data_IF_449095695805
#
_entry.id   IF_449095695805
#
_cell.length_a   1.000
_cell.length_b   1.000
_cell.length_c   1.000
_cell.angle_alpha   90.00
_cell.angle_beta   90.00
_cell.angle_gamma   90.00
#
_symmetry.space_group_name_H-M   'P 1'
#
loop_
_entity.id
_entity.type
_entity.pdbx_description
1 polymer ?
#
# COMPACT_ATOMS: atom_id res chain seq x y z
N UNK A 1 -8.28 6.21 1.47
CA UNK A 1 -7.05 6.80 1.92
C UNK A 1 -6.29 5.34 2.37
N UNK A 2 -4.50 6.00 2.26
CA UNK A 2 -3.59 5.21 2.86
C UNK A 2 -2.97 5.93 3.24
N UNK A 3 -2.76 5.43 5.24
CA UNK A 3 -1.76 5.70 6.00
C UNK A 3 -0.59 5.35 5.95
N UNK A 4 0.67 5.78 6.53
CA UNK A 4 1.67 4.72 6.86
C UNK A 4 1.98 4.92 7.95
N UNK A 5 1.95 3.72 8.69
CA UNK A 5 2.36 3.81 10.30
C UNK A 5 3.59 4.40 10.25
N UNK A 6 4.36 4.33 9.66
CA UNK A 6 5.94 3.93 10.15
C UNK A 6 6.63 4.35 9.15
N UNK A 7 8.04 5.18 9.67
CA UNK A 7 9.46 5.92 9.19
C UNK A 7 9.29 5.38 7.37
N UNK A 8 9.22 3.99 7.19
CA UNK A 8 10.04 2.96 6.10
C UNK A 8 8.75 3.07 5.01
N UNK A 9 7.43 3.45 5.07
CA UNK A 9 6.36 3.02 4.79
C UNK A 9 6.01 1.87 4.70
N UNK A 10 6.14 0.68 5.89
CA UNK A 10 5.91 -0.93 5.39
C UNK A 10 4.46 -1.06 5.67
N UNK A 11 4.34 0.00 6.65
CA UNK A 11 2.90 -0.80 7.17
C UNK A 11 2.00 0.29 6.67
N UNK A 12 0.37 0.14 6.57
CA UNK A 12 -0.43 0.66 5.38
C UNK A 12 -1.87 0.62 6.82
N UNK A 13 -2.54 1.60 6.77
CA UNK A 13 -4.29 1.23 7.44
C UNK A 13 -4.55 2.22 6.06
N UNK A 14 -5.94 1.50 5.46
CA UNK A 14 -6.91 1.60 4.76
C UNK A 14 -8.02 2.11 5.25
N UNK A 15 -8.53 3.29 5.28
CA UNK A 15 -9.98 3.63 5.30
C UNK A 15 -10.37 4.71 4.14
N UNK A 16 -11.83 4.97 4.60
CA UNK A 16 -12.55 6.21 4.34
C UNK A 16 -11.95 7.27 4.82
N UNK A 17 -12.07 8.57 4.27
CA UNK A 17 -11.39 9.84 5.03
C UNK A 17 -12.05 10.41 6.13
N UNK A 18 -13.73 9.84 5.81
CA UNK A 18 -14.98 9.95 6.45
C UNK A 18 -15.03 9.06 7.86
N UNK A 19 -14.50 7.86 7.75
CA UNK A 19 -14.37 6.87 9.00
C UNK A 19 -13.43 7.50 9.91
N UNK A 20 -12.09 8.23 9.75
CA UNK A 20 -10.95 8.20 9.88
C UNK A 20 -11.54 9.77 10.69
N UNK A 21 -12.57 10.17 10.36
CA UNK A 21 -13.06 11.58 11.03
C UNK A 21 -11.84 12.60 9.99
N UNK A 22 -11.00 12.53 9.25
CA UNK A 22 -10.19 13.66 8.76
C UNK A 22 -10.95 14.26 7.83
N UNK A 23 -11.13 15.31 8.17
CA UNK A 23 -11.52 16.66 6.80
C UNK A 23 -10.13 17.09 6.57
N UNK A 24 -10.04 16.70 4.87
CA UNK A 24 -9.02 17.02 4.26
C UNK A 24 -9.54 18.37 3.73
N UNK A 25 -9.22 19.29 3.53
CA UNK A 25 -9.49 20.43 2.73
C UNK A 25 -8.06 20.11 1.47
N UNK A 26 -8.73 19.66 0.81
CA UNK A 26 -8.15 18.50 -0.77
C UNK A 26 -8.80 18.94 -1.46
N UNK A 27 -8.63 20.09 -2.07
CA UNK A 27 -8.91 20.66 -3.57
C UNK A 27 -8.92 19.58 -4.46
N UNK A 28 -9.69 18.82 -4.79
CA UNK A 28 -9.36 17.77 -5.80
C UNK A 28 -9.68 18.59 -6.93
N UNK A 29 -10.04 19.76 -7.69
CA UNK A 29 -9.58 20.46 -8.62
C UNK A 29 -8.42 20.98 -8.93
N UNK A 30 -7.53 20.96 -7.86
CA UNK A 30 -6.07 21.73 -8.09
C UNK A 30 -5.11 20.50 -8.73
N UNK A 31 -5.71 19.52 -7.82
CA UNK A 31 -5.07 18.22 -8.71
C UNK A 31 -5.09 17.97 -9.66
N UNK A 32 -6.58 17.64 -9.85
CA UNK A 32 -6.77 17.27 -11.26
C UNK A 32 -6.49 18.08 -12.53
N UNK A 33 -6.44 19.43 -11.99
CA UNK A 33 -6.15 20.50 -12.91
C UNK A 33 -4.62 20.62 -13.32
N UNK A 34 -3.52 19.98 -11.97
CA UNK A 34 -2.15 20.18 -12.27
C UNK A 34 -1.74 18.74 -12.70
N UNK A 35 -2.24 17.73 -13.10
CA UNK A 35 -2.17 15.79 -13.55
C UNK A 35 -2.56 16.48 -15.28
N UNK A 36 -4.09 17.07 -15.24
CA UNK A 36 -4.30 17.97 -16.74
C UNK A 36 -2.95 18.47 -17.71
N UNK A 37 -2.35 19.46 -16.92
CA UNK A 37 -1.41 20.47 -17.29
C UNK A 37 -0.13 19.87 -17.83
N UNK A 38 -0.39 18.31 -17.13
CA UNK A 38 1.03 17.83 -17.36
C UNK A 38 0.99 16.63 -18.52
N UNK A 39 -0.21 16.99 -19.25
CA UNK A 39 -0.44 15.89 -20.39
C UNK A 39 -0.69 14.55 -20.16
N UNK A 40 -0.97 14.16 -19.06
CA UNK A 40 -1.53 12.83 -18.31
C UNK A 40 -2.75 12.61 -19.07
N UNK A 41 -3.33 11.83 -20.03
CA UNK A 41 -4.54 11.43 -20.13
C UNK A 41 -5.74 10.49 -19.64
N UNK A 42 -4.93 9.32 -19.00
CA UNK A 42 -5.58 8.16 -19.09
C UNK A 42 -4.20 7.06 -17.96
N UNK A 43 -4.95 6.20 -17.32
CA UNK A 43 -3.80 5.80 -16.57
C UNK A 43 -4.23 5.81 -15.05
N UNK A 44 -2.96 5.40 -13.91
CA UNK A 44 -3.56 5.52 -12.65
C UNK A 44 -2.43 6.41 -12.14
N UNK A 45 -2.55 7.45 -11.03
CA UNK A 45 -1.52 7.85 -10.40
C UNK A 45 -1.65 7.90 -8.62
N UNK A 46 -0.60 8.36 -7.96
CA UNK A 46 -0.81 8.17 -6.64
C UNK A 46 -0.41 9.34 -6.19
N UNK A 47 -1.08 10.28 -5.60
CA UNK A 47 -0.63 11.67 -4.72
C UNK A 47 -0.36 11.00 -3.33
N UNK A 48 0.28 11.91 -3.04
CA UNK A 48 1.03 11.47 -1.34
C UNK A 48 1.10 13.00 -0.54
N UNK A 49 0.30 13.24 0.84
CA UNK A 49 0.34 13.99 1.31
C UNK A 49 1.09 14.40 2.62
N UNK A 50 1.33 15.25 3.61
CA UNK A 50 1.53 15.46 4.97
C UNK A 50 0.14 16.09 5.32
N UNK A 51 0.30 15.89 6.39
CA UNK A 51 -0.96 16.40 7.48
C UNK A 51 -0.50 16.74 8.48
N UNK A 52 0.18 17.77 8.67
CA UNK A 52 0.28 18.39 10.55
C UNK A 52 -0.52 18.53 11.39
N UNK A 53 -0.40 18.72 12.38
CA UNK A 53 -1.02 18.39 13.74
C UNK A 53 -2.49 19.79 13.93
N UNK A 54 -2.21 20.61 12.67
CA UNK A 54 -3.52 21.76 12.61
C UNK A 54 -4.66 20.90 11.53
N UNK A 55 -4.08 19.44 10.86
CA UNK A 55 -5.18 19.56 9.64
C UNK A 55 -4.76 20.02 8.89
N UNK A 56 -4.05 20.86 8.31
CA UNK A 56 -3.20 21.85 7.22
C UNK A 56 -2.51 20.34 6.21
N UNK A 57 -3.08 20.18 5.05
CA UNK A 57 -2.29 19.19 4.42
C UNK A 57 -1.28 19.80 3.29
N UNK A 58 -0.15 19.48 3.14
CA UNK A 58 1.04 19.88 2.05
C UNK A 58 1.35 18.96 1.32
N UNK A 59 1.04 19.18 0.31
CA UNK A 59 1.42 18.47 -1.05
C UNK A 59 2.44 17.88 -1.28
N UNK A 60 3.24 16.50 -1.55
CA UNK A 60 4.33 16.27 -0.97
C UNK A 60 4.85 15.69 -2.58
N UNK A 61 4.34 14.83 -3.27
CA UNK A 61 4.79 13.58 -4.48
C UNK A 61 3.33 13.53 -5.44
N UNK A 62 3.89 13.53 -6.61
CA UNK A 62 2.75 12.58 -7.58
C UNK A 62 3.64 11.81 -8.64
N UNK A 63 3.20 10.56 -8.49
CA UNK A 63 3.55 9.29 -9.21
C UNK A 63 2.53 8.78 -9.74
N UNK A 64 3.23 9.13 -11.50
CA UNK A 64 1.77 8.89 -12.55
C UNK A 64 2.06 7.42 -12.33
N UNK A 65 1.64 6.33 -11.69
CA UNK A 65 2.17 5.01 -11.84
C UNK A 65 1.03 4.36 -10.39
N UNK A 66 0.93 2.91 -10.55
CA UNK A 66 0.04 2.44 -9.44
C UNK A 66 1.14 2.60 -7.99
N UNK A 67 0.26 2.23 -7.22
CA UNK A 67 1.07 2.58 -5.58
C UNK A 67 0.99 0.74 -5.33
N UNK A 68 2.15 0.24 -4.52
CA UNK A 68 2.35 -0.88 -4.25
C UNK A 68 1.15 -1.01 -3.07
N UNK A 69 0.47 -0.20 -2.34
CA UNK A 69 -0.78 -0.58 -1.26
C UNK A 69 -2.27 -0.49 -1.62
N UNK A 70 -2.07 -0.25 -3.40
CA UNK A 70 -3.30 -0.38 -3.79
C UNK A 70 -4.05 -2.15 -3.88
N UNK A 71 -3.09 -3.14 -3.85
CA UNK A 71 -2.97 -4.33 -3.46
C UNK A 71 -4.30 -5.06 -2.23
N UNK A 72 -3.72 -3.96 -1.09
CA UNK A 72 -4.47 -3.91 -0.05
C UNK A 72 -5.66 -3.29 -0.05
N UNK A 73 -5.86 -2.60 -1.02
CA UNK A 73 -7.61 -1.60 -1.53
C UNK A 73 -8.60 -3.06 -2.23
N UNK A 74 -7.80 -3.43 -3.02
CA UNK A 74 -8.34 -4.07 -3.74
C UNK A 74 -8.88 -5.51 -3.21
N UNK A 75 -7.86 -5.76 -2.17
CA UNK A 75 -8.49 -7.01 -1.27
C UNK A 75 -9.91 -7.01 -0.43
N UNK A 76 -9.93 -5.54 -0.48
CA UNK A 76 -11.29 -5.50 0.46
C UNK A 76 -12.19 -4.41 -0.38
N UNK A 77 -12.16 -4.76 -1.47
CA UNK A 77 -13.16 -4.28 -2.92
C UNK A 77 -13.21 -2.87 -3.78
N UNK A 78 -11.96 -2.01 -2.80
CA UNK A 78 -11.28 -1.07 -3.58
C UNK A 78 -10.64 -1.00 -4.74
N UNK A 79 -11.00 -1.93 -5.90
CA UNK A 79 -10.25 -2.21 -7.30
C UNK A 79 -9.93 -1.38 -8.21
N UNK A 80 -9.35 -0.42 -8.22
CA UNK A 80 -8.78 0.68 -8.88
C UNK A 80 -8.39 0.22 -10.21
N UNK A 81 -7.96 -1.10 -10.54
CA UNK A 81 -7.42 -1.49 -11.67
C UNK A 81 -8.96 -2.35 -12.61
N UNK A 82 -9.79 -2.83 -11.94
CA UNK A 82 -10.74 -2.89 -12.61
C UNK A 82 -11.44 -1.70 -12.94
N UNK A 83 -11.77 -1.11 -11.78
CA UNK A 83 -12.67 0.31 -12.27
C UNK A 83 -11.81 1.02 -13.53
N UNK A 84 -10.70 1.10 -13.96
CA UNK A 84 -9.59 1.66 -15.05
C UNK A 84 -10.35 0.45 -16.07
N UNK A 85 -10.31 -0.75 -16.33
CA UNK A 85 -10.64 -1.78 -17.43
C UNK A 85 -12.33 -1.26 -17.51
N UNK A 86 -13.25 -1.27 -16.61
CA UNK A 86 -14.98 -0.94 -16.61
C UNK A 86 -14.98 0.38 -17.03
N UNK A 87 -14.47 1.70 -16.68
CA UNK A 87 -14.33 2.41 -17.34
C UNK A 87 -14.07 2.98 -19.05
N UNK A 88 -12.96 2.04 -19.66
CA UNK A 88 -12.85 2.21 -20.78
C UNK A 88 -13.96 1.51 -22.08
N UNK A 89 -14.22 0.07 -20.67
CA UNK A 89 -15.16 -0.73 -21.53
C UNK A 89 -16.40 -0.26 -21.42
N UNK A 90 -17.05 0.86 -20.72
CA UNK A 90 -18.33 1.51 -20.39
C UNK A 90 -19.33 0.58 -19.64
N UNK A 91 -18.58 -0.03 -18.63
CA UNK A 91 -19.24 -0.71 -17.66
C UNK A 91 -19.76 -0.14 -16.99
N UNK A 92 -21.36 0.06 -16.66
CA UNK A 92 -21.93 0.71 -15.78
C UNK A 92 -22.05 -0.05 -13.98
N UNK A 93 -20.79 0.56 -13.60
CA UNK A 93 -20.92 -0.19 -11.95
C UNK A 93 -20.02 0.57 -11.35
N UNK A 94 -20.31 1.11 -10.09
CA UNK A 94 -18.75 1.67 -9.21
C UNK A 94 -18.99 0.83 -7.91
N UNK A 95 -19.46 -0.01 -7.96
CA UNK A 95 -19.12 -1.05 -6.29
C UNK A 95 -17.32 -1.65 -6.58
N UNK A 96 -16.76 -1.62 -7.32
CA UNK A 96 -15.31 -1.73 -6.97
C UNK A 96 -14.48 -0.25 -6.51
N UNK A 97 -15.77 0.64 -6.15
CA UNK A 97 -14.60 2.06 -6.08
C UNK A 97 -14.31 1.53 -4.30
N UNK A 98 -16.02 1.15 -3.39
CA UNK A 98 -15.86 1.23 -2.32
C UNK A 98 -15.15 0.33 -1.70
N UNK A 99 -14.22 0.54 -0.58
CA UNK A 99 -13.92 -0.37 0.70
C UNK A 99 -14.67 -0.68 1.18
N UNK A 100 -15.27 -2.32 1.44
CA UNK A 100 -16.16 -2.35 2.54
C UNK A 100 -15.88 -2.27 3.89
N UNK A 101 -14.58 -2.15 4.34
CA UNK A 101 -14.15 -1.87 5.88
C UNK A 101 -13.35 -0.98 6.19
N UNK A 102 -12.81 -0.89 7.33
CA UNK A 102 -11.25 -0.11 7.16
C UNK A 102 -10.58 -1.55 7.42
N UNK A 103 -9.00 -1.60 7.11
CA UNK A 103 -7.96 -2.59 7.02
C UNK A 103 -6.52 -2.13 7.27
N UNK A 104 -6.03 -3.03 7.73
CA UNK A 104 -4.66 -2.52 7.67
C UNK A 104 -3.58 -4.03 6.87
N UNK A 105 -2.66 -3.14 6.47
CA UNK A 105 -1.39 -3.79 5.30
C UNK A 105 -0.39 -3.85 5.91
N UNK A 106 0.19 -4.94 5.82
CA UNK A 106 1.84 -4.89 5.45
C UNK A 106 2.76 -5.01 4.44
N UNK A 107 3.81 -4.44 4.27
CA UNK A 107 4.76 -4.83 2.92
C UNK A 107 6.04 -5.99 4.16
N UNK A 108 5.37 -7.29 4.35
CA UNK A 108 5.65 -8.16 5.42
C UNK A 108 7.48 -8.59 4.91
N UNK A 109 7.61 -8.26 3.79
CA UNK A 109 9.18 -8.59 2.86
C UNK A 109 10.33 -7.53 3.25
N UNK A 110 9.80 -6.12 3.06
CA UNK A 110 10.19 -4.99 3.75
C UNK A 110 10.92 -4.75 5.42
N UNK A 111 9.61 -4.92 5.37
CA UNK A 111 9.42 -4.92 7.03
C UNK A 111 10.37 -6.15 7.69
N UNK A 112 10.45 -6.99 7.28
CA UNK A 112 11.03 -8.29 7.50
C UNK A 112 12.60 -7.68 7.83
N UNK A 113 13.20 -7.27 6.50
CA UNK A 113 14.78 -6.55 6.29
C UNK A 113 14.48 -5.44 6.95
N UNK A 114 13.81 -4.79 7.70
CA UNK A 114 14.10 -3.39 8.14
C UNK A 114 13.97 -3.77 9.86
N UNK A 115 13.63 -4.82 10.00
CA UNK A 115 13.22 -4.80 11.62
C UNK A 115 13.85 -5.98 12.20
N UNK A 116 13.41 -7.47 11.90
CA UNK A 116 14.60 -8.88 11.87
C UNK A 116 16.25 -8.59 11.42
N UNK A 117 16.28 -8.53 10.14
CA UNK A 117 17.45 -8.83 9.91
C UNK A 117 18.80 -7.99 10.01
N UNK A 118 17.78 -6.39 10.44
CA UNK A 118 18.57 -5.46 11.15
C UNK A 118 18.92 -5.76 12.38
N UNK A 119 18.17 -6.88 12.92
CA UNK A 119 18.16 -6.90 14.86
C UNK A 119 17.43 -6.09 15.28
N UNK A 120 16.54 -5.57 14.96
CA UNK A 120 15.65 -4.52 15.81
C UNK A 120 14.43 -5.28 16.44
N UNK A 121 14.49 -6.33 16.48
CA UNK A 121 13.21 -7.25 16.76
C UNK A 121 13.75 -8.87 16.26
N UNK A 122 13.21 -9.73 17.29
CA UNK A 122 13.25 -11.10 17.21
C UNK A 122 12.44 -11.40 16.30
N UNK A 123 12.80 -12.61 15.30
CA UNK A 123 11.87 -13.08 14.29
C UNK A 123 10.19 -13.18 15.18
N UNK A 124 10.21 -14.17 16.49
CA UNK A 124 9.18 -13.96 17.03
C UNK A 124 8.31 -13.29 17.01
N UNK A 125 8.62 -12.03 17.68
CA UNK A 125 7.98 -11.23 17.97
C UNK A 125 7.48 -10.46 16.63
N UNK A 126 8.28 -10.17 15.39
CA UNK A 126 7.75 -10.29 13.90
C UNK A 126 6.56 -11.13 13.59
N UNK A 127 6.28 -12.41 13.86
CA UNK A 127 5.50 -13.23 13.29
C UNK A 127 4.32 -12.78 14.24
N UNK A 128 4.21 -12.73 15.48
CA UNK A 128 3.20 -12.04 16.21
C UNK A 128 2.58 -10.63 15.58
N UNK A 129 3.60 -9.47 15.07
CA UNK A 129 3.10 -8.92 14.90
C UNK A 129 2.70 -8.83 13.25
N UNK A 130 3.23 -9.18 11.98
CA UNK A 130 2.41 -9.63 10.68
C UNK A 130 0.98 -9.93 10.83
N UNK A 131 0.81 -11.02 12.13
CA UNK A 131 -0.25 -11.88 12.22
C UNK A 131 -1.32 -11.21 12.06
N UNK A 132 -1.28 -9.50 12.78
CA UNK A 132 -2.15 -8.98 13.07
C UNK A 132 -2.67 -8.14 11.92
N UNK A 133 -1.87 -7.89 10.92
CA UNK A 133 -2.19 -7.62 9.92
C UNK A 133 -3.29 -8.19 8.88
N UNK A 134 -4.64 -7.49 8.28
CA UNK A 134 -5.44 -7.96 7.75
C UNK A 134 -4.69 -8.59 6.36
N UNK A 135 -3.86 -7.42 5.47
CA UNK A 135 -3.28 -8.17 3.90
C UNK A 135 -1.67 -7.84 4.29
N UNK A 136 -1.19 -8.76 3.69
CA UNK A 136 0.41 -9.40 3.82
C UNK A 136 0.78 -9.12 2.43
N UNK A 137 1.69 -8.39 2.01
CA UNK A 137 2.10 -8.52 0.14
C UNK A 137 2.69 -9.84 -0.39
N UNK A 138 3.49 -10.49 0.89
CA UNK A 138 4.31 -11.49 0.34
C UNK A 138 3.72 -12.98 0.89
N UNK A 139 3.01 -12.46 2.29
CA UNK A 139 2.54 -14.01 2.72
C UNK A 139 0.86 -13.86 2.68
N UNK A 140 0.77 -14.55 1.15
CA UNK A 140 -0.68 -15.02 0.61
C UNK A 140 -0.74 -16.48 1.02
N UNK A 141 -2.13 -16.63 1.71
CA UNK A 141 -2.25 -18.07 1.91
C UNK A 141 -2.89 -19.03 0.80
N UNK A 142 -3.33 -17.96 -0.51
CA UNK A 142 -3.47 -18.62 -1.56
C UNK A 142 -2.63 -18.64 -2.76
N UNK A 143 -1.63 -17.98 -2.40
CA UNK A 143 -0.42 -18.47 -3.63
C UNK A 143 0.94 -18.34 -2.31
N UNK A 144 1.30 -19.67 -1.77
CA UNK A 144 2.68 -19.46 -0.98
C UNK A 144 3.42 -19.25 -1.74
N UNK A 145 4.08 -19.70 -2.92
CA UNK A 145 5.14 -19.42 -3.71
C UNK A 145 6.12 -18.86 -3.76
N UNK A 146 5.60 -16.97 -3.53
CA UNK A 146 6.53 -16.03 -3.37
C UNK A 146 7.03 -16.69 -2.06
N UNK A 147 6.56 -16.88 -0.50
CA UNK A 147 7.10 -16.89 0.34
C UNK A 147 8.05 -17.52 0.34
N UNK A 148 8.12 -18.69 -0.06
CA UNK A 148 8.72 -19.98 -0.07
C UNK A 148 9.74 -19.69 -0.99
N UNK A 149 9.89 -18.91 -2.14
CA UNK A 149 10.75 -18.28 -3.16
C UNK A 149 11.63 -17.65 -1.64
N UNK A 150 11.10 -16.70 -1.03
CA UNK A 150 11.58 -15.55 -0.53
C UNK A 150 12.65 -16.01 0.79
N UNK A 151 11.82 -17.39 1.33
CA UNK A 151 13.15 -17.80 2.16
C UNK A 151 13.73 -18.79 1.91
N UNK A 152 13.85 -19.59 0.71
CA UNK A 152 14.71 -20.12 0.26
C UNK A 152 15.98 -19.40 -0.13
N UNK A 153 15.81 -17.93 -0.76
CA UNK A 153 16.42 -16.95 -1.25
C UNK A 153 17.12 -16.58 -0.28
N UNK A 154 16.34 -16.68 0.74
CA UNK A 154 17.57 -15.52 2.24
C UNK A 154 18.52 -16.80 2.76
N UNK A 155 17.82 -18.08 3.03
CA UNK A 155 18.82 -19.43 3.33
C UNK A 155 20.15 -19.70 2.28
N UNK A 156 19.65 -19.85 1.03
CA UNK A 156 20.62 -19.73 0.13
C UNK A 156 21.46 -18.37 0.02
N UNK A 157 21.31 -17.29 0.33
CA UNK A 157 22.36 -15.94 0.33
C UNK A 157 23.44 -16.06 1.36
N UNK A 158 23.11 -16.83 2.72
CA UNK A 158 23.19 -17.12 3.76
C UNK A 158 24.63 -18.79 3.92
N UNK A 159 23.48 -19.24 3.17
CA UNK A 159 24.91 -20.28 3.10
C UNK A 159 25.92 -20.32 2.18
N UNK A 160 26.15 -19.40 0.70
CA UNK A 160 27.29 -19.18 -0.07
C UNK A 160 27.60 -17.72 0.29
N UNK A 161 27.57 -16.77 1.34
CA UNK A 161 28.52 -15.70 2.22
C UNK A 161 29.21 -16.65 3.75
N UNK A 162 28.93 -17.62 3.51
CA UNK A 162 29.59 -18.97 4.70
C UNK A 162 30.79 -18.89 4.31
N UNK A 163 30.93 -18.93 2.57
CA UNK A 163 32.44 -19.61 2.30
C UNK A 163 32.88 -19.25 1.55
N UNK A 164 32.78 -18.04 1.43
CA UNK A 164 33.56 -16.87 1.09
C UNK A 164 34.44 -16.14 2.51
#
# INVERSE_FOLDING_TARGET
LSLKSNSYGTKAFHDSAEHLGMKFDLDLKVISDFIQATGYRCGFFSVEFLVDQENRTFFTEINLRNDAYTYGATQYGANIHYGLYAKVHKIESEAWLCLKRPQTMIADQLDFFDTVYKRKKSIWQWIREVKQFDTRLLMNKRDPLPSVRFVWDLVSKKLFMRHR
#
